data_IF_293423079516
#
_entry.id   IF_293423079516
#
_cell.length_a   1.000
_cell.length_b   1.000
_cell.length_c   1.000
_cell.angle_alpha   90.00
_cell.angle_beta   90.00
_cell.angle_gamma   90.00
#
_symmetry.space_group_name_H-M   'P 1'
#
loop_
_entity.id
_entity.type
_entity.pdbx_description
1 polymer ?
#
# COMPACT_ATOMS: atom_id res chain seq x y z
N UNK A 1 -16.39 -21.68 -10.37
CA UNK A 1 -15.98 -20.19 -10.22
C UNK A 1 -16.13 -19.32 -8.72
N UNK A 2 -16.35 -19.79 -7.47
CA UNK A 2 -16.03 -19.02 -6.82
C UNK A 2 -14.46 -19.12 -6.19
N UNK A 3 -13.90 -19.97 -6.14
CA UNK A 3 -12.12 -19.70 -6.15
C UNK A 3 -11.31 -19.19 -6.95
N UNK A 4 -11.84 -18.69 -7.76
CA UNK A 4 -11.08 -17.64 -8.87
C UNK A 4 -11.16 -15.76 -8.30
N UNK A 5 -12.11 -15.93 -7.30
CA UNK A 5 -12.41 -14.78 -6.76
C UNK A 5 -11.78 -14.57 -5.77
N UNK A 6 -10.86 -16.27 -5.16
CA UNK A 6 -9.85 -15.80 -3.90
C UNK A 6 -8.62 -15.93 -4.27
N UNK A 7 -8.27 -16.27 -5.93
CA UNK A 7 -7.23 -16.28 -5.94
C UNK A 7 -6.96 -14.80 -6.83
N UNK A 8 -7.62 -13.84 -7.26
CA UNK A 8 -7.81 -12.62 -7.09
C UNK A 8 -7.48 -11.85 -5.89
N UNK A 9 -8.26 -12.46 -4.61
CA UNK A 9 -7.66 -11.96 -3.45
C UNK A 9 -6.20 -12.33 -2.91
N UNK A 10 -5.36 -12.80 -3.82
CA UNK A 10 -4.08 -12.17 -3.66
C UNK A 10 -3.82 -11.00 -4.19
N UNK A 11 -4.83 -9.94 -3.94
CA UNK A 11 -4.37 -8.36 -3.99
C UNK A 11 -3.92 -8.22 -2.57
N UNK A 12 -2.51 -8.21 -3.41
CA UNK A 12 -1.12 -7.71 -2.40
C UNK A 12 -1.75 -6.81 -2.05
N UNK A 13 -2.34 -5.81 -0.97
CA UNK A 13 -3.28 -5.28 -0.96
C UNK A 13 -2.21 -3.98 -0.50
N UNK A 14 -1.51 -2.79 -1.77
CA UNK A 14 -1.43 -1.51 -1.65
C UNK A 14 -2.49 -0.80 -1.31
N UNK A 15 -2.71 -1.00 -0.21
CA UNK A 15 -3.84 0.11 0.82
C UNK A 15 -3.52 1.38 0.46
N UNK A 16 -3.84 2.17 -0.74
CA UNK A 16 -4.07 3.62 -0.64
C UNK A 16 -3.56 4.48 0.30
N UNK A 17 -2.33 5.05 0.33
CA UNK A 17 -1.54 5.63 1.20
C UNK A 17 -2.57 6.18 2.37
N UNK A 18 -2.33 4.80 3.08
CA UNK A 18 -3.28 5.06 4.43
C UNK A 18 -2.35 5.73 5.67
N UNK A 19 -2.66 6.66 5.86
CA UNK A 19 -1.62 6.81 7.38
C UNK A 19 -2.10 6.30 8.27
N UNK A 20 -1.52 5.82 8.91
CA UNK A 20 -2.11 4.89 10.92
C UNK A 20 -3.42 4.76 10.95
N UNK A 21 -3.91 5.97 11.07
CA UNK A 21 -5.45 6.43 11.50
C UNK A 21 -6.22 5.25 10.96
N UNK A 22 -6.09 5.26 9.08
CA UNK A 22 -6.79 4.25 8.38
C UNK A 22 -6.93 2.97 9.11
N UNK A 23 -5.83 2.86 8.92
CA UNK A 23 -5.34 0.65 9.96
C UNK A 23 -6.13 1.00 10.81
N UNK A 24 -6.01 1.64 11.92
CA UNK A 24 -6.35 1.37 13.11
C UNK A 24 -8.36 1.51 13.14
N UNK A 25 -8.43 2.22 12.54
CA UNK A 25 -10.20 2.33 12.32
C UNK A 25 -10.69 1.24 11.57
N UNK A 26 -9.95 0.32 10.40
CA UNK A 26 -10.44 -0.89 10.25
C UNK A 26 -9.87 -2.15 10.91
N UNK A 27 -9.21 -1.75 11.76
CA UNK A 27 -8.51 -2.91 13.23
C UNK A 27 -9.80 -2.55 14.01
N UNK A 28 -9.85 -1.63 14.46
CA UNK A 28 -11.27 -1.17 15.49
C UNK A 28 -13.05 -1.90 15.04
N UNK A 29 -12.81 -1.79 13.48
CA UNK A 29 -14.06 -2.13 13.42
C UNK A 29 -13.63 -3.93 13.19
N UNK A 30 -12.59 -4.51 12.63
CA UNK A 30 -12.55 -6.00 12.79
C UNK A 30 -12.78 -6.59 14.12
N UNK A 31 -11.68 -6.26 14.80
CA UNK A 31 -11.38 -6.85 16.60
C UNK A 31 -12.70 -5.93 16.94
N UNK A 32 -13.29 -5.44 17.12
CA UNK A 32 -13.90 -4.75 18.20
C UNK A 32 -13.08 -4.93 19.40
N UNK A 33 -11.86 -4.25 19.32
CA UNK A 33 -11.38 -4.64 20.35
C UNK A 33 -10.44 -2.95 20.57
N UNK A 34 -10.12 -2.29 22.13
CA UNK A 34 -9.48 -1.41 22.26
C UNK A 34 -7.77 -1.41 21.50
N UNK A 35 -7.69 -0.50 20.56
CA UNK A 35 -6.15 -0.86 19.93
C UNK A 35 -5.26 -0.47 20.99
N UNK A 36 -3.95 -1.04 20.05
CA UNK A 36 -2.89 -1.42 21.34
C UNK A 36 -2.15 0.25 21.63
N UNK A 37 -1.87 0.48 22.99
CA UNK A 37 -0.99 1.72 23.11
C UNK A 37 0.10 2.07 22.99
N UNK A 38 1.02 1.00 22.01
CA UNK A 38 1.83 1.62 21.64
C UNK A 38 1.96 1.23 19.82
N UNK A 39 2.86 1.69 19.42
CA UNK A 39 3.08 1.89 17.55
C UNK A 39 3.99 0.67 17.59
N UNK A 40 4.54 -0.04 18.41
CA UNK A 40 5.16 -1.74 17.66
C UNK A 40 3.88 -2.50 18.02
N UNK A 41 3.03 -2.47 19.07
CA UNK A 41 2.36 -3.54 19.02
C UNK A 41 0.98 -3.87 18.39
N UNK A 42 0.94 -1.90 17.72
CA UNK A 42 -0.03 -1.88 16.18
C UNK A 42 0.52 -2.24 15.29
N UNK A 43 1.64 -2.14 14.94
CA UNK A 43 2.56 -2.37 14.15
C UNK A 43 2.58 -4.42 13.60
N UNK A 44 2.53 -4.86 14.91
CA UNK A 44 2.33 -5.90 15.26
C UNK A 44 1.21 -6.89 14.87
N UNK A 45 -0.15 -6.00 15.43
CA UNK A 45 -0.72 -6.72 14.99
C UNK A 45 -1.07 -6.42 13.60
N UNK A 46 -1.13 -4.93 12.95
CA UNK A 46 -1.68 -5.07 11.83
C UNK A 46 -0.83 -6.14 10.71
N UNK A 47 0.24 -6.71 10.91
CA UNK A 47 1.51 -7.27 9.95
C UNK A 47 0.85 -9.13 10.39
N UNK A 48 -0.04 -8.86 11.73
CA UNK A 48 -0.90 -10.48 12.09
C UNK A 48 -2.15 -10.11 10.96
N UNK A 49 -2.99 -9.33 10.98
CA UNK A 49 -3.86 -9.28 10.61
C UNK A 49 -3.81 -9.08 9.30
N UNK A 50 -3.07 -8.13 8.33
CA UNK A 50 -2.91 -8.30 6.85
C UNK A 50 -1.96 -8.79 5.99
N UNK A 51 -1.15 -9.15 6.77
CA UNK A 51 0.89 -9.46 6.45
C UNK A 51 1.12 -8.45 6.03
N UNK A 52 2.14 -8.60 5.41
CA UNK A 52 3.22 -8.25 4.71
C UNK A 52 2.37 -6.51 4.28
N UNK A 53 2.73 -5.65 4.51
CA UNK A 53 2.29 -4.44 3.78
C UNK A 53 3.38 -3.28 3.94
N UNK A 54 3.06 -2.65 2.59
CA UNK A 54 4.20 -2.27 1.49
C UNK A 54 3.25 -0.69 1.51
N UNK A 55 4.12 0.70 2.11
CA UNK A 55 3.27 2.14 1.74
C UNK A 55 3.89 2.45 0.49
N UNK A 56 3.34 2.72 -0.30
CA UNK A 56 3.50 2.96 -1.97
C UNK A 56 4.46 4.56 -1.77
N UNK A 57 4.00 5.54 -1.31
CA UNK A 57 4.76 6.04 -0.65
C UNK A 57 6.06 6.53 -0.24
N UNK A 58 6.23 5.39 1.10
CA UNK A 58 7.52 5.02 1.58
C UNK A 58 8.41 4.67 0.37
N UNK A 59 8.05 4.04 -0.43
CA UNK A 59 9.16 2.85 -1.37
C UNK A 59 9.09 3.88 -2.44
N UNK A 60 7.91 4.88 -3.11
CA UNK A 60 8.45 5.90 -4.01
C UNK A 60 9.43 6.80 -4.16
N UNK A 61 10.12 6.90 -2.53
CA UNK A 61 11.51 7.71 -2.65
C UNK A 61 12.32 7.00 -2.53
N UNK A 62 12.63 5.77 -2.78
CA UNK A 62 13.76 5.01 -3.56
C UNK A 62 13.43 4.33 -4.88
N UNK A 63 12.65 5.32 -5.91
CA UNK A 63 12.41 5.16 -6.89
C UNK A 63 13.26 6.11 -7.29
N UNK A 64 14.60 5.57 -7.68
CA UNK A 64 15.59 6.63 -8.11
C UNK A 64 15.70 7.43 -9.33
N UNK A 65 15.47 8.83 -9.43
CA UNK A 65 15.85 9.14 -10.45
C UNK A 65 15.60 11.36 -10.66
N UNK A 66 15.00 11.49 -9.04
CA UNK A 66 14.33 11.94 -8.95
C UNK A 66 14.92 13.17 -7.94
N UNK A 67 15.86 13.58 -8.19
CA UNK A 67 16.73 14.76 -6.98
C UNK A 67 15.73 15.83 -6.09
N UNK A 68 15.50 15.10 -4.98
CA UNK A 68 14.92 15.53 -4.06
C UNK A 68 13.47 16.49 -3.86
N UNK A 69 12.92 15.45 -3.14
CA UNK A 69 11.26 15.68 -3.16
C UNK A 69 10.56 14.04 -2.67
N UNK A 70 9.46 14.03 -2.29
CA UNK A 70 8.33 13.04 -1.93
C UNK A 70 7.57 12.88 -2.90
N UNK A 71 7.44 12.08 -3.97
CA UNK A 71 6.64 11.55 -4.96
C UNK A 71 5.52 11.43 -4.31
N UNK A 72 4.03 12.00 -4.46
CA UNK A 72 2.62 11.40 -4.54
C UNK A 72 2.00 10.61 -5.11
N UNK A 73 1.39 10.01 -5.39
CA UNK A 73 0.90 8.88 -5.83
C UNK A 73 0.84 9.67 -7.93
N UNK A 74 0.38 10.68 -8.02
CA UNK A 74 0.09 11.14 -9.13
C UNK A 74 1.35 11.38 -10.04
N UNK A 75 2.41 11.57 -8.95
CA UNK A 75 4.26 11.70 -9.37
C UNK A 75 5.04 10.49 -10.34
N UNK A 76 4.33 9.57 -9.41
CA UNK A 76 4.68 8.54 -9.70
C UNK A 76 3.97 7.85 -10.82
N UNK A 77 2.49 7.96 -11.16
CA UNK A 77 2.15 7.58 -12.44
C UNK A 77 2.51 8.36 -13.50
N UNK A 78 3.14 9.01 -13.26
CA UNK A 78 3.50 10.15 -14.45
C UNK A 78 5.11 9.55 -14.79
N UNK A 79 5.61 9.41 -13.64
CA UNK A 79 7.00 9.03 -13.64
C UNK A 79 7.00 7.29 -14.41
N UNK A 80 6.07 6.16 -13.97
CA UNK A 80 5.55 4.98 -14.46
C UNK A 80 4.68 4.97 -15.90
N UNK A 81 4.52 5.98 -16.25
CA UNK A 81 3.80 5.84 -17.27
C UNK A 81 2.42 5.52 -17.54
N UNK A 82 1.59 5.70 -16.70
CA UNK A 82 0.52 5.19 -16.27
C UNK A 82 -0.88 5.74 -15.78
N UNK A 83 -1.91 5.45 -15.85
CA UNK A 83 -3.31 5.73 -15.57
C UNK A 83 -3.99 4.39 -16.35
N UNK A 84 -4.73 4.22 -14.99
CA UNK A 84 -6.16 3.41 -15.08
C UNK A 84 -7.11 4.10 -15.67
N UNK A 85 -8.41 3.43 -16.52
CA UNK A 85 -9.74 4.67 -16.78
C UNK A 85 -10.80 4.60 -15.75
N UNK A 86 -10.98 5.78 -15.45
CA UNK A 86 -12.02 6.23 -14.51
C UNK A 86 -12.22 7.17 -13.60
N UNK A 87 -12.86 7.72 -12.50
CA UNK A 87 -13.43 8.71 -11.79
C UNK A 87 -12.17 8.81 -10.49
N UNK A 88 -11.28 9.64 -10.77
CA UNK A 88 -10.48 10.47 -9.51
C UNK A 88 -10.93 10.62 -8.14
N UNK A 89 -10.18 10.16 -7.44
CA UNK A 89 -10.98 10.52 -5.80
C UNK A 89 -11.87 9.44 -5.90
N UNK A 90 -12.08 8.14 -6.73
CA UNK A 90 -12.63 7.72 -5.95
C UNK A 90 -12.05 6.15 -5.21
N UNK A 91 -12.28 5.62 -4.46
CA UNK A 91 -11.68 4.22 -3.65
C UNK A 91 -10.98 3.42 -4.36
N UNK A 92 -12.14 3.25 -5.16
CA UNK A 92 -11.82 2.05 -6.55
C UNK A 92 -10.81 2.14 -7.47
N UNK A 93 -10.79 3.82 -8.25
CA UNK A 93 -10.18 4.29 -8.87
C UNK A 93 -8.71 4.33 -7.98
N UNK A 94 -8.30 5.16 -7.13
CA UNK A 94 -7.37 5.16 -6.34
C UNK A 94 -6.80 3.57 -5.81
N UNK A 95 -7.43 3.03 -5.83
CA UNK A 95 -7.13 1.19 -5.11
C UNK A 95 -6.34 0.94 -6.32
N UNK A 96 -7.04 0.90 -7.44
CA UNK A 96 -6.31 -0.17 -9.25
C UNK A 96 -5.49 1.01 -9.51
N UNK A 97 -5.09 2.59 -9.19
CA UNK A 97 -3.79 3.24 -9.62
C UNK A 97 -2.73 2.27 -9.15
N UNK A 98 -2.85 2.68 -7.40
CA UNK A 98 -1.86 2.07 -6.15
C UNK A 98 -1.38 0.96 -6.49
N UNK A 99 -2.27 -0.51 -6.70
CA UNK A 99 -1.92 -1.24 -6.89
C UNK A 99 -0.87 -2.15 -8.35
N UNK A 100 -1.34 -0.89 -9.60
CA UNK A 100 -0.71 -1.03 -10.56
C UNK A 100 0.01 -0.69 -10.40
N UNK A 101 0.80 0.71 -10.11
CA UNK A 101 1.76 1.23 -9.88
C UNK A 101 2.88 0.47 -8.57
N UNK A 102 2.11 -0.03 -7.44
CA UNK A 102 3.20 -1.36 -7.02
C UNK A 102 3.48 -2.28 -7.86
N UNK A 103 2.85 -3.17 -8.35
CA UNK A 103 3.35 -4.14 -9.76
C UNK A 103 4.22 -3.69 -10.46
N UNK A 104 3.79 -2.47 -11.02
CA UNK A 104 4.97 -1.46 -12.00
C UNK A 104 6.89 -1.22 -11.16
N UNK A 105 6.35 -0.94 -10.01
CA UNK A 105 7.65 -0.77 -9.24
C UNK A 105 8.52 -1.92 -9.29
N UNK A 106 7.78 -3.38 -9.08
CA UNK A 106 8.54 -4.48 -8.20
C UNK A 106 8.78 -5.34 -9.64
N UNK A 107 8.47 -5.07 -11.10
CA UNK A 107 8.82 -5.11 -12.40
C UNK A 107 10.79 -4.37 -12.88
N UNK A 108 10.54 -3.19 -12.02
CA UNK A 108 11.53 -2.44 -12.28
C UNK A 108 12.54 -3.10 -10.83
N UNK A 109 12.54 -3.11 -10.06
CA UNK A 109 13.28 -3.60 -8.87
C UNK A 109 12.61 -4.75 -7.98
N UNK A 110 14.08 -5.56 -7.70
CA UNK A 110 13.61 -7.19 -6.94
C UNK A 110 13.66 -6.74 -5.32
N UNK A 111 14.46 -5.47 -4.84
CA UNK A 111 14.43 -4.85 -3.77
C UNK A 111 13.29 -4.48 -3.00
N UNK A 112 11.91 -4.37 -3.48
CA UNK A 112 10.94 -3.46 -2.52
C UNK A 112 10.25 -4.54 -1.85
N UNK A 113 10.22 -5.88 -1.53
CA UNK A 113 9.90 -6.87 -0.96
C UNK A 113 10.93 -7.13 0.09
N UNK A 114 12.13 -6.12 0.15
CA UNK A 114 12.43 -6.38 1.35
C UNK A 114 12.03 -5.78 2.78
N UNK A 115 12.21 -6.85 3.45
CA UNK A 115 11.66 -6.71 5.13
C UNK A 115 11.78 -5.10 5.97
N UNK A 116 12.77 -4.02 5.26
CA UNK A 116 12.93 -2.95 5.60
C UNK A 116 12.37 -1.98 4.91
N UNK A 117 11.24 -2.69 2.96
CA UNK A 117 10.04 -1.89 3.19
C UNK A 117 8.93 -2.00 3.90
N UNK A 118 8.72 -3.74 4.64
CA UNK A 118 7.75 -4.21 4.43
C UNK A 118 7.54 -3.79 5.96
N UNK A 119 6.09 -3.05 6.31
CA UNK A 119 5.80 -2.84 8.08
C UNK A 119 6.07 -1.12 7.78
N UNK A 120 7.03 -0.79 7.14
CA UNK A 120 7.34 1.00 7.38
C UNK A 120 6.14 1.93 6.77
N UNK A 121 5.15 2.44 7.95
CA UNK A 121 3.87 2.85 7.59
C UNK A 121 4.38 4.25 7.48
N UNK A 122 4.03 5.42 7.11
CA UNK A 122 4.21 6.64 6.81
C UNK A 122 2.82 7.29 7.90
#
# INVERSE_FOLDING_TARGET
MHEALLSTLQLQVCYVSWTLRHAAFVIKMITRAPLPNTLNDFSDLVRTIFGQIYDLKYISRFCGGLSQGEIGVVGLSRLLNFEPVGIRHQAAYDSLLIGALFNKMKQRRHDIEDDRSASALY
#
